data_IF_945454435286
#
_entry.id   IF_945454435286
#
_cell.length_a   1.000
_cell.length_b   1.000
_cell.length_c   1.000
_cell.angle_alpha   90.00
_cell.angle_beta   90.00
_cell.angle_gamma   90.00
#
_symmetry.space_group_name_H-M   'P 1'
#
loop_
_entity.id
_entity.type
_entity.pdbx_description
1 polymer ?
#
# COMPACT_ATOMS: atom_id res chain seq x y z
N UNK A 1 0.14 -16.85 -30.59
CA UNK A 1 0.57 -16.03 -29.91
C UNK A 1 2.14 -15.74 -29.60
N UNK A 2 2.51 -14.83 -30.00
CA UNK A 2 3.82 -15.00 -30.17
C UNK A 2 4.53 -14.24 -28.48
N UNK A 3 5.39 -15.28 -28.36
CA UNK A 3 5.90 -14.89 -26.62
C UNK A 3 6.23 -13.87 -26.38
N UNK A 4 6.64 -13.08 -26.99
CA UNK A 4 6.84 -11.66 -26.82
C UNK A 4 5.78 -10.42 -26.53
N UNK A 5 4.68 -11.16 -26.88
CA UNK A 5 3.49 -10.60 -26.54
C UNK A 5 2.67 -10.79 -25.25
N UNK A 6 3.02 -11.95 -24.71
CA UNK A 6 2.47 -12.68 -23.32
C UNK A 6 3.40 -11.76 -22.34
N UNK A 7 5.09 -11.83 -22.69
CA UNK A 7 5.57 -11.24 -21.38
C UNK A 7 5.29 -9.71 -21.60
N UNK A 8 4.79 -8.89 -22.46
CA UNK A 8 5.11 -7.31 -22.39
C UNK A 8 3.34 -7.42 -22.29
N UNK A 9 2.29 -8.29 -22.05
CA UNK A 9 1.20 -8.25 -21.30
C UNK A 9 1.17 -8.39 -19.62
N UNK A 10 2.28 -9.43 -19.84
CA UNK A 10 2.95 -9.71 -17.89
C UNK A 10 2.99 -8.36 -17.41
N UNK A 11 4.18 -7.82 -18.30
CA UNK A 11 5.03 -6.35 -17.57
C UNK A 11 3.98 -5.38 -17.50
N UNK A 12 3.13 -5.13 -18.69
CA UNK A 12 1.75 -3.96 -18.44
C UNK A 12 0.95 -4.22 -17.29
N UNK A 13 0.75 -5.79 -17.40
CA UNK A 13 -0.53 -5.87 -15.56
C UNK A 13 0.48 -5.72 -14.39
N UNK A 14 1.93 -6.25 -14.39
CA UNK A 14 2.55 -5.52 -13.19
C UNK A 14 2.51 -3.98 -12.85
N UNK A 15 2.63 -2.99 -14.00
CA UNK A 15 2.77 -1.86 -13.76
C UNK A 15 1.69 -1.08 -13.91
N UNK A 16 0.69 -1.38 -14.32
CA UNK A 16 -1.31 -1.37 -13.82
C UNK A 16 -1.03 -1.37 -12.54
N UNK A 17 -0.49 -2.88 -11.65
CA UNK A 17 -1.12 -3.20 -10.34
C UNK A 17 -0.28 -2.21 -9.64
N UNK A 18 0.56 -1.99 -10.00
CA UNK A 18 1.84 -0.71 -9.31
C UNK A 18 1.10 0.57 -9.15
N UNK A 19 0.75 0.82 -10.08
CA UNK A 19 0.08 2.36 -10.66
C UNK A 19 -1.25 2.06 -9.35
N UNK A 20 -2.28 1.52 -9.83
CA UNK A 20 -3.40 1.38 -8.91
C UNK A 20 -2.83 1.21 -7.36
N UNK A 21 -2.16 0.52 -6.79
CA UNK A 21 -1.46 0.55 -5.39
C UNK A 21 -0.92 2.01 -5.10
N UNK A 22 -0.03 2.81 -5.83
CA UNK A 22 0.24 3.75 -5.58
C UNK A 22 -0.74 5.21 -5.89
N UNK A 23 -1.92 5.13 -6.58
CA UNK A 23 -2.86 5.58 -6.54
C UNK A 23 -4.12 5.59 -5.28
N UNK A 24 -4.10 4.42 -5.35
CA UNK A 24 -4.55 4.42 -3.58
C UNK A 24 -4.11 4.82 -2.72
N UNK A 25 -3.05 4.61 -2.36
CA UNK A 25 -2.30 5.13 -1.45
C UNK A 25 -1.94 6.23 -1.10
N UNK A 26 -2.04 6.96 -2.22
CA UNK A 26 -2.29 8.77 -2.22
C UNK A 26 -3.54 8.76 -1.58
N UNK A 27 -4.41 8.65 -1.83
CA UNK A 27 -5.44 8.67 -1.51
C UNK A 27 -5.55 8.69 0.20
N UNK A 28 -5.57 7.43 0.59
CA UNK A 28 -5.08 7.30 1.94
C UNK A 28 -3.85 7.93 2.81
N UNK A 29 -2.55 7.94 2.05
CA UNK A 29 -1.64 8.64 2.79
C UNK A 29 -0.94 9.95 1.81
N UNK A 30 -1.76 10.90 1.62
CA UNK A 30 -1.19 11.75 1.09
C UNK A 30 0.17 12.60 0.84
N UNK A 31 0.31 12.51 2.45
CA UNK A 31 1.69 13.17 3.02
C UNK A 31 3.09 12.04 2.98
N UNK A 32 2.83 10.80 2.57
CA UNK A 32 3.39 9.93 2.79
C UNK A 32 4.08 9.42 1.57
N UNK A 33 5.13 8.98 1.03
CA UNK A 33 5.66 8.31 0.03
C UNK A 33 5.36 6.68 0.31
N UNK A 34 4.98 6.55 -1.22
CA UNK A 34 4.56 4.55 -0.95
C UNK A 34 6.24 4.22 -0.61
N UNK A 35 7.26 4.61 -1.52
CA UNK A 35 8.16 4.35 -1.49
C UNK A 35 9.06 4.24 0.12
N UNK A 36 9.27 5.53 0.79
CA UNK A 36 9.57 5.15 1.78
C UNK A 36 8.73 4.46 3.41
N UNK A 37 7.27 4.65 3.13
CA UNK A 37 6.56 4.23 4.03
C UNK A 37 5.97 3.65 4.04
N UNK A 38 5.61 2.69 3.37
CA UNK A 38 5.01 1.27 2.35
C UNK A 38 5.27 0.02 3.72
N UNK A 39 6.66 -0.27 3.60
CA UNK A 39 7.02 -1.25 4.39
C UNK A 39 6.96 -0.88 6.12
N UNK A 40 7.08 0.40 6.53
CA UNK A 40 6.63 1.17 7.96
C UNK A 40 5.03 0.96 8.37
N UNK A 41 4.24 1.17 7.18
CA UNK A 41 3.17 1.29 7.40
C UNK A 41 2.22 -0.71 7.13
N UNK A 42 3.02 -1.20 6.55
CA UNK A 42 2.35 -2.96 6.66
C UNK A 42 2.98 -2.96 8.07
N UNK A 43 4.26 -3.16 8.64
CA UNK A 43 4.43 -3.12 9.84
C UNK A 43 3.24 -2.54 10.91
N UNK A 44 2.92 -1.47 10.52
CA UNK A 44 1.52 -0.88 11.93
C UNK A 44 0.76 -1.52 11.27
N UNK A 45 0.01 -2.15 10.69
CA UNK A 45 -0.60 -2.53 10.10
C UNK A 45 -0.80 -4.24 10.52
N UNK A 46 0.22 -4.64 10.28
CA UNK A 46 0.22 -6.16 11.10
C UNK A 46 -0.16 -6.12 12.30
N UNK A 47 0.89 -5.38 13.42
CA UNK A 47 0.24 -4.99 14.45
C UNK A 47 -1.20 -4.57 14.28
N UNK A 48 -1.63 -4.00 14.05
CA UNK A 48 -3.40 -3.64 14.34
C UNK A 48 -3.81 -4.72 14.32
N UNK A 49 -3.79 -5.57 13.03
CA UNK A 49 -4.45 -6.84 13.22
C UNK A 49 -4.39 -7.79 13.91
N UNK A 50 -3.17 -8.31 14.52
CA UNK A 50 -2.98 -8.34 15.73
C UNK A 50 -3.59 -8.13 16.96
N UNK A 51 -3.67 -6.89 17.43
CA UNK A 51 -4.46 -6.13 18.75
C UNK A 51 -6.06 -5.88 18.12
N UNK A 52 -6.28 -6.72 16.86
CA UNK A 52 -7.97 -6.83 16.69
C UNK A 52 -8.69 -5.47 16.55
N UNK A 53 -7.55 -4.56 15.87
CA UNK A 53 -8.12 -3.01 16.08
C UNK A 53 -9.29 -3.04 14.72
N UNK A 54 -10.18 -2.40 14.94
CA UNK A 54 -12.02 -2.31 14.04
C UNK A 54 -10.96 -1.77 12.93
N UNK A 55 -12.10 -2.41 11.54
CA UNK A 55 -11.34 -1.56 10.22
C UNK A 55 -11.59 0.11 9.93
N UNK A 56 -12.32 0.70 11.15
CA UNK A 56 -13.22 1.88 11.27
C UNK A 56 -12.08 2.73 11.89
N UNK A 57 -11.25 1.75 12.74
CA UNK A 57 -9.93 2.75 13.56
C UNK A 57 -8.96 2.77 13.36
N UNK A 58 -8.79 1.90 12.15
CA UNK A 58 -7.50 1.16 11.35
C UNK A 58 -6.59 2.54 10.57
N UNK A 59 -7.40 3.35 10.09
CA UNK A 59 -7.03 4.53 9.62
C UNK A 59 -5.95 5.43 10.56
N UNK A 60 -6.62 5.57 11.51
CA UNK A 60 -6.80 6.81 12.62
C UNK A 60 -5.43 6.44 13.70
N UNK A 61 -5.60 4.55 13.63
CA UNK A 61 -4.54 4.15 14.52
C UNK A 61 -3.32 4.09 13.43
N UNK A 62 -2.96 4.03 12.52
CA UNK A 62 -1.94 4.06 11.79
C UNK A 62 -1.23 5.25 11.60
N UNK A 63 -2.50 6.37 11.36
CA UNK A 63 -1.86 7.82 11.74
C UNK A 63 -1.39 8.26 12.85
N UNK A 64 -1.90 7.54 13.99
CA UNK A 64 -1.45 8.00 14.97
C UNK A 64 0.03 7.42 15.74
N UNK A 65 0.41 6.13 15.00
CA UNK A 65 1.63 5.67 14.89
C UNK A 65 2.76 6.04 14.28
N UNK A 66 2.37 6.63 12.81
CA UNK A 66 2.83 7.69 11.88
C UNK A 66 3.54 9.21 12.58
N UNK A 67 2.65 9.43 13.25
CA UNK A 67 3.06 10.94 13.85
C UNK A 67 3.53 10.48 15.50
N UNK A 68 3.39 9.68 16.36
CA UNK A 68 4.18 9.83 17.44
C UNK A 68 5.40 9.58 17.55
N UNK A 69 6.47 9.91 16.86
CA UNK A 69 7.51 10.91 16.76
C UNK A 69 8.11 11.79 17.83
#
# INVERSE_FOLDING_TARGET
>A
IFIGFNFFRDKMRDIMTKELIKKSWKLHFPFFSYEDYSIKIDSIFEKAMKEEISKKDLERYILDKLTAN
#
